data_IF_124784601884
#
_entry.id   IF_124784601884
#
_cell.length_a   1.000
_cell.length_b   1.000
_cell.length_c   1.000
_cell.angle_alpha   90.00
_cell.angle_beta   90.00
_cell.angle_gamma   90.00
#
_symmetry.space_group_name_H-M   'P 1'
#
loop_
_entity.id
_entity.type
_entity.pdbx_description
1 polymer ?
#
# COMPACT_ATOMS: atom_id res chain seq x y z
N UNK A 1 -14.18 19.85 28.80
CA UNK A 1 -14.59 18.41 27.43
C UNK A 1 -13.52 16.98 28.46
N UNK A 2 -14.49 15.91 28.18
CA UNK A 2 -13.60 14.92 28.31
C UNK A 2 -12.77 13.93 27.97
N UNK A 3 -11.51 13.76 28.19
CA UNK A 3 -10.33 12.94 27.61
C UNK A 3 -10.76 11.86 27.44
N UNK A 4 -11.09 11.44 26.47
CA UNK A 4 -11.08 10.15 25.69
C UNK A 4 -10.15 9.84 25.83
N UNK A 5 -10.01 7.83 26.31
CA UNK A 5 -9.05 7.28 26.83
C UNK A 5 -9.06 5.71 25.45
N UNK A 6 -7.62 6.07 25.35
CA UNK A 6 -7.34 4.36 24.35
C UNK A 6 -6.67 3.46 25.84
N UNK A 7 -7.46 1.89 26.23
CA UNK A 7 -6.73 1.41 26.89
C UNK A 7 -6.04 -0.11 26.10
N UNK A 8 -5.08 -0.72 26.92
CA UNK A 8 -5.19 -1.73 26.22
C UNK A 8 -5.60 -3.21 25.93
N UNK A 9 -7.14 -3.27 26.02
CA UNK A 9 -7.67 -3.98 25.54
C UNK A 9 -8.64 -3.52 23.97
N UNK A 10 -8.90 -2.06 24.25
CA UNK A 10 -9.21 -1.68 23.05
C UNK A 10 -8.39 -1.36 21.71
N UNK A 11 -7.29 -1.08 21.90
CA UNK A 11 -5.86 -0.81 21.14
C UNK A 11 -6.10 0.27 20.06
N UNK A 12 -5.88 -0.14 18.37
CA UNK A 12 -6.10 0.49 17.40
C UNK A 12 -7.87 0.71 17.28
N UNK A 13 -8.44 -0.27 17.05
CA UNK A 13 -9.96 -0.44 17.41
C UNK A 13 -10.55 0.43 17.75
N UNK A 14 -10.58 0.61 19.20
CA UNK A 14 -11.15 1.64 20.40
C UNK A 14 -10.52 2.99 19.52
N UNK A 15 -9.52 3.32 19.69
CA UNK A 15 -9.21 4.06 18.82
C UNK A 15 -9.68 4.89 17.40
N UNK A 16 -9.80 3.68 16.50
CA UNK A 16 -10.44 4.42 15.55
C UNK A 16 -12.38 4.93 15.60
N UNK A 17 -12.82 3.97 16.88
CA UNK A 17 -14.29 4.34 17.18
C UNK A 17 -14.27 5.96 18.06
N UNK A 18 -13.10 6.45 18.38
CA UNK A 18 -13.22 7.76 19.01
C UNK A 18 -13.07 8.57 17.96
N UNK A 19 -12.27 8.51 16.94
CA UNK A 19 -12.07 9.26 15.95
C UNK A 19 -13.32 9.47 14.76
N UNK A 20 -14.05 7.98 14.84
CA UNK A 20 -14.93 8.69 14.37
C UNK A 20 -16.20 9.25 14.72
N UNK A 21 -16.06 9.72 16.05
CA UNK A 21 -17.46 9.83 17.25
C UNK A 21 -17.03 11.55 16.75
N UNK A 22 -15.18 11.80 16.06
CA UNK A 22 -14.82 13.56 16.50
C UNK A 22 -15.27 13.91 15.10
N UNK A 23 -15.23 13.00 14.04
CA UNK A 23 -15.17 14.02 12.85
C UNK A 23 -17.05 14.00 12.59
N UNK A 24 -17.85 14.60 13.11
CA UNK A 24 -19.42 15.07 13.47
C UNK A 24 -19.40 16.84 12.54
N UNK A 25 -18.20 17.37 11.86
CA UNK A 25 -18.14 18.21 11.78
C UNK A 25 -17.65 18.29 9.97
N UNK A 26 -17.59 19.61 9.36
CA UNK A 26 -17.35 19.44 8.45
C UNK A 26 -15.86 20.14 8.35
N UNK A 27 -15.30 20.14 9.19
CA UNK A 27 -13.97 21.14 9.26
C UNK A 27 -12.87 20.18 9.19
N UNK A 28 -11.83 20.70 8.43
CA UNK A 28 -10.33 20.16 8.24
C UNK A 28 -9.86 19.40 9.60
N UNK A 29 -9.70 18.09 9.79
CA UNK A 29 -8.83 17.48 10.93
C UNK A 29 -7.73 17.36 10.47
N UNK A 30 -6.89 17.33 11.36
CA UNK A 30 -5.42 17.12 11.65
C UNK A 30 -4.88 16.36 12.94
N UNK A 31 -4.06 16.18 12.91
CA UNK A 31 -3.40 14.92 14.06
C UNK A 31 -2.07 15.43 14.42
N UNK A 32 -1.74 15.14 15.55
CA UNK A 32 -0.34 15.36 16.32
C UNK A 32 -0.42 14.27 17.32
N UNK A 33 0.95 13.28 17.45
CA UNK A 33 0.93 12.51 18.53
C UNK A 33 2.32 13.09 19.40
N UNK A 34 2.18 12.69 20.70
CA UNK A 34 3.15 12.77 21.35
C UNK A 34 3.30 11.70 22.28
N UNK A 35 4.76 11.25 22.83
CA UNK A 35 4.91 10.08 23.23
C UNK A 35 4.40 10.00 25.27
N UNK A 36 4.39 11.41 25.42
CA UNK A 36 4.36 11.93 26.91
C UNK A 36 3.67 13.37 27.00
N UNK A 37 3.26 13.81 28.13
CA UNK A 37 2.48 14.94 28.39
C UNK A 37 4.09 15.87 28.58
N UNK A 38 3.24 16.90 27.86
CA UNK A 38 4.15 17.78 27.16
C UNK A 38 3.84 19.34 28.74
N UNK A 39 2.65 19.05 28.70
CA UNK A 39 2.29 20.09 30.06
C UNK A 39 1.91 21.50 29.17
N UNK A 40 2.84 22.31 29.39
CA UNK A 40 2.36 24.02 29.14
C UNK A 40 3.11 23.66 27.47
N UNK A 41 4.34 22.90 26.93
CA UNK A 41 5.07 23.16 25.76
C UNK A 41 4.27 21.93 24.69
N UNK A 42 2.97 21.29 25.12
CA UNK A 42 2.11 20.62 24.12
C UNK A 42 2.02 21.28 22.85
N UNK A 43 2.21 21.12 21.56
CA UNK A 43 1.92 20.62 20.47
C UNK A 43 2.38 22.71 19.89
N UNK A 44 3.77 22.77 20.79
CA UNK A 44 4.38 23.68 20.53
C UNK A 44 5.55 23.89 19.35
N UNK A 45 5.14 24.70 18.38
CA UNK A 45 6.91 24.34 17.28
C UNK A 45 8.27 24.37 18.09
N UNK A 46 9.34 23.80 17.80
CA UNK A 46 10.55 23.34 18.06
C UNK A 46 11.30 25.24 18.08
N UNK A 47 11.04 26.13 17.39
CA UNK A 47 11.75 27.67 17.70
C UNK A 47 11.34 27.93 18.64
N UNK A 48 10.49 27.92 19.27
CA UNK A 48 9.55 28.48 20.54
C UNK A 48 10.29 27.55 21.74
N UNK A 49 10.74 26.33 21.72
CA UNK A 49 11.17 26.23 22.92
C UNK A 49 13.23 26.54 22.93
N UNK A 50 12.91 25.70 24.46
CA UNK A 50 14.61 25.94 24.37
C UNK A 50 15.28 27.53 24.35
N UNK A 51 14.64 28.69 24.06
CA UNK A 51 15.21 30.05 24.34
C UNK A 51 15.44 30.82 23.10
N UNK A 52 15.10 30.15 21.88
CA UNK A 52 16.12 30.03 20.47
C UNK A 52 15.51 31.73 20.35
N UNK A 53 14.47 31.53 20.51
CA UNK A 53 13.95 33.72 19.87
C UNK A 53 14.52 34.35 21.36
N UNK A 54 14.68 33.89 22.52
CA UNK A 54 15.06 34.81 23.34
C UNK A 54 15.89 35.92 22.98
N UNK A 55 17.15 34.94 22.10
CA UNK A 55 18.48 35.84 21.87
C UNK A 55 18.63 36.79 20.69
N UNK A 56 17.07 36.62 19.94
CA UNK A 56 17.58 36.65 18.89
C UNK A 56 16.13 36.62 17.64
N UNK A 57 15.29 37.96 17.25
CA UNK A 57 14.00 37.73 16.71
C UNK A 57 14.60 37.26 15.30
N UNK A 58 15.70 37.30 14.97
CA UNK A 58 15.91 37.06 13.12
C UNK A 58 16.32 35.61 13.25
N UNK A 59 16.61 35.02 14.43
CA UNK A 59 17.28 33.10 13.89
C UNK A 59 16.74 32.48 13.15
N UNK A 60 15.50 32.35 13.18
CA UNK A 60 14.82 32.02 12.00
C UNK A 60 15.15 32.23 10.75
N UNK A 61 15.25 33.56 10.17
CA UNK A 61 15.63 33.63 8.98
C UNK A 61 17.03 33.57 8.85
N UNK A 62 17.94 33.97 9.52
CA UNK A 62 19.55 33.63 9.50
C UNK A 62 19.66 32.48 9.54
N UNK A 63 19.18 31.31 9.92
CA UNK A 63 19.53 30.02 10.22
C UNK A 63 18.65 29.54 8.63
N UNK A 64 17.37 29.92 8.22
CA UNK A 64 17.58 29.65 6.70
C UNK A 64 17.85 30.16 5.71
N UNK A 65 18.76 31.09 5.58
CA UNK A 65 19.43 32.21 4.75
C UNK A 65 21.06 31.08 4.93
N UNK A 66 21.52 30.62 6.17
CA UNK A 66 23.00 30.21 6.40
C UNK A 66 22.94 28.82 5.41
N UNK A 67 21.38 27.56 5.50
CA UNK A 67 21.09 26.60 5.39
C UNK A 67 21.30 27.00 3.32
N UNK A 68 20.60 27.74 3.01
CA UNK A 68 20.21 27.83 2.14
C UNK A 68 21.69 28.12 1.16
N UNK A 69 22.84 29.00 1.87
CA UNK A 69 24.11 29.37 1.73
C UNK A 69 24.77 27.65 1.14
N UNK A 70 24.51 26.89 2.57
CA UNK A 70 25.04 25.78 2.83
C UNK A 70 24.37 24.59 1.31
N UNK A 71 23.59 24.52 1.08
CA UNK A 71 22.80 23.78 -0.09
C UNK A 71 22.23 22.51 0.58
N UNK A 72 21.92 22.87 1.75
CA UNK A 72 21.02 22.24 2.77
C UNK A 72 19.60 21.79 2.44
N UNK A 73 18.83 22.87 1.73
CA UNK A 73 17.62 22.72 1.64
C UNK A 73 17.48 23.74 0.43
N UNK A 74 16.21 23.05 -0.44
CA UNK A 74 15.49 23.70 -1.57
C UNK A 74 14.26 24.45 -1.31
N UNK A 75 13.89 25.29 -2.03
CA UNK A 75 12.64 26.23 -2.36
C UNK A 75 12.86 27.38 -2.78
N UNK A 76 11.67 27.81 -3.56
CA UNK A 76 11.81 29.39 -3.93
C UNK A 76 11.54 30.24 -3.34
N UNK A 77 10.44 29.71 -2.32
CA UNK A 77 10.29 30.96 -0.97
C UNK A 77 10.76 30.29 -0.20
N UNK A 78 11.23 30.87 1.07
CA UNK A 78 11.45 31.42 2.60
C UNK A 78 10.49 29.88 3.08
N UNK A 79 9.08 29.44 3.05
CA UNK A 79 7.86 28.80 3.32
C UNK A 79 8.63 27.53 3.18
N UNK A 80 8.79 27.22 2.16
CA UNK A 80 9.04 26.11 1.27
C UNK A 80 10.71 25.57 1.47
N UNK A 81 11.76 26.95 1.87
CA UNK A 81 12.73 26.49 3.22
C UNK A 81 12.51 25.68 4.21
N UNK A 82 11.46 26.37 4.81
CA UNK A 82 11.19 26.25 6.49
C UNK A 82 10.90 24.62 6.26
N UNK A 83 9.98 23.88 5.37
CA UNK A 83 9.05 23.10 5.26
C UNK A 83 10.14 21.92 5.00
N UNK A 84 10.46 22.23 4.29
CA UNK A 84 12.18 21.07 3.77
C UNK A 84 13.03 21.11 4.97
N UNK A 85 13.73 22.68 5.37
CA UNK A 85 14.17 22.53 6.66
C UNK A 85 13.89 21.28 8.30
N UNK A 86 12.76 21.27 8.15
CA UNK A 86 11.91 20.92 9.53
C UNK A 86 12.34 19.78 9.38
N UNK A 87 12.71 19.01 8.38
CA UNK A 87 12.72 17.08 8.28
C UNK A 87 14.11 17.40 8.66
N UNK A 88 15.66 17.83 8.69
CA UNK A 88 16.71 17.71 9.30
C UNK A 88 16.75 18.31 10.79
N UNK A 89 15.86 18.58 11.74
CA UNK A 89 15.48 18.80 12.70
C UNK A 89 15.84 20.47 13.25
N UNK A 90 15.50 21.29 12.25
CA UNK A 90 16.15 22.34 12.20
C UNK A 90 14.73 23.44 13.15
N UNK A 91 14.92 24.36 13.62
CA UNK A 91 14.08 25.18 14.27
C UNK A 91 13.01 26.12 13.38
N UNK A 92 11.72 26.02 13.64
CA UNK A 92 10.55 26.69 12.49
C UNK A 92 9.85 27.07 13.92
N UNK A 93 8.65 28.14 13.34
CA UNK A 93 7.36 28.40 14.00
C UNK A 93 6.52 27.00 13.44
N UNK A 94 6.35 25.76 12.31
CA UNK A 94 5.71 25.13 12.11
C UNK A 94 5.44 24.20 12.77
N UNK A 95 4.33 23.32 13.27
CA UNK A 95 4.13 22.31 13.97
C UNK A 95 4.03 20.97 13.24
N UNK A 96 4.58 20.42 12.89
CA UNK A 96 4.56 19.17 12.11
C UNK A 96 3.05 18.33 12.66
N UNK A 97 1.87 18.53 11.67
CA UNK A 97 0.39 17.72 12.12
C UNK A 97 0.55 16.60 10.75
N UNK A 98 -0.47 15.64 11.04
CA UNK A 98 -0.73 14.60 10.21
C UNK A 98 -1.85 14.70 9.79
N UNK A 99 -2.70 14.60 8.11
CA UNK A 99 -4.21 14.16 7.85
C UNK A 99 -4.04 12.74 8.03
N UNK A 100 -3.44 11.85 8.74
CA UNK A 100 -3.53 10.41 9.11
C UNK A 100 -3.59 10.28 10.81
N UNK A 101 -4.44 9.86 11.22
CA UNK A 101 -5.02 9.73 12.83
C UNK A 101 -4.01 8.63 13.04
N UNK A 102 -3.93 7.61 12.74
CA UNK A 102 -2.95 6.16 12.84
C UNK A 102 -1.40 6.83 12.81
N UNK A 103 -1.06 7.88 11.74
CA UNK A 103 0.43 7.87 11.75
C UNK A 103 0.40 8.73 13.28
N UNK A 104 -0.53 10.13 13.74
CA UNK A 104 -0.43 10.45 14.99
C UNK A 104 -0.41 9.21 15.98
N UNK A 105 -1.31 8.20 16.06
CA UNK A 105 -1.22 7.38 16.89
C UNK A 105 0.58 6.31 17.36
N UNK A 106 0.85 6.37 16.07
CA UNK A 106 2.38 6.05 15.88
C UNK A 106 3.08 6.98 16.84
N UNK A 107 3.31 8.26 16.41
CA UNK A 107 3.62 9.04 17.19
C UNK A 107 3.90 9.37 18.36
N UNK A 108 2.35 9.16 18.97
CA UNK A 108 1.59 8.80 20.56
C UNK A 108 2.52 7.69 21.28
N UNK A 109 2.43 6.84 20.27
CA UNK A 109 3.20 5.25 20.69
C UNK A 109 4.31 5.09 20.43
N UNK A 110 5.38 6.02 19.71
CA UNK A 110 6.77 5.59 19.27
C UNK A 110 7.65 6.58 19.31
N UNK A 111 8.90 6.66 20.02
CA UNK A 111 9.94 7.68 19.88
C UNK A 111 10.38 8.11 19.25
N UNK A 112 11.55 9.35 18.94
CA UNK A 112 12.00 9.37 17.33
C UNK A 112 13.22 8.63 16.97
N UNK A 113 13.22 7.89 15.83
CA UNK A 113 13.63 6.95 15.47
C UNK A 113 15.27 6.90 15.86
N UNK A 114 15.84 7.91 16.48
CA UNK A 114 17.25 7.81 16.89
C UNK A 114 17.14 7.07 18.85
N UNK A 115 15.85 6.72 18.95
CA UNK A 115 15.66 5.89 20.20
C UNK A 115 15.02 4.93 19.99
N UNK A 116 15.73 4.43 21.48
CA UNK A 116 14.62 2.60 21.74
C UNK A 116 13.51 2.89 21.67
N UNK A 117 12.77 2.17 21.24
CA UNK A 117 11.10 1.81 20.71
C UNK A 117 10.55 1.99 22.24
N UNK A 118 11.36 1.31 22.98
CA UNK A 118 10.22 1.03 24.20
C UNK A 118 10.85 2.54 25.29
N UNK A 119 11.55 3.22 25.21
CA UNK A 119 12.23 4.30 26.16
C UNK A 119 10.93 5.34 26.80
N UNK A 120 9.28 5.35 25.87
CA UNK A 120 8.37 6.07 26.49
C UNK A 120 7.52 5.38 27.14
N UNK A 121 7.70 4.09 27.09
CA UNK A 121 6.74 2.90 27.66
C UNK A 121 6.11 3.27 28.91
N UNK A 122 7.42 3.64 29.80
CA UNK A 122 6.66 4.12 31.36
C UNK A 122 5.75 5.62 31.20
N UNK A 123 5.33 6.16 30.46
CA UNK A 123 4.34 7.70 30.05
C UNK A 123 3.47 7.11 29.36
N UNK A 124 1.96 7.58 29.56
CA UNK A 124 1.31 7.73 28.61
C UNK A 124 1.36 8.68 27.68
N UNK A 125 0.99 8.15 26.28
CA UNK A 125 1.02 9.10 24.95
C UNK A 125 -0.11 9.96 24.76
N UNK A 126 -0.25 10.91 24.34
CA UNK A 126 -1.19 11.61 23.78
C UNK A 126 -1.41 11.98 22.03
N UNK A 127 -2.58 12.05 21.29
CA UNK A 127 -2.72 12.47 20.31
C UNK A 127 -4.23 13.73 20.19
N UNK A 128 -3.57 14.73 19.59
CA UNK A 128 -3.98 15.94 19.55
C UNK A 128 -5.49 16.34 18.31
N UNK A 129 -6.27 16.34 18.03
CA UNK A 129 -7.22 16.42 16.89
C UNK A 129 -7.79 17.72 16.72
N UNK A 130 -7.01 18.60 15.93
CA UNK A 130 -7.16 19.86 15.61
C UNK A 130 -8.12 19.92 14.27
N UNK A 131 -9.58 21.28 14.59
CA UNK A 131 -10.25 21.30 13.66
C UNK A 131 -10.17 22.07 13.57
N UNK A 132 -9.88 22.68 11.71
CA UNK A 132 -9.61 24.22 11.42
C UNK A 132 -10.67 24.10 10.16
N UNK A 133 -10.92 25.08 9.85
CA UNK A 133 -11.50 25.77 8.67
C UNK A 133 -11.26 26.49 7.95
N UNK A 134 -9.95 26.76 7.29
CA UNK A 134 -9.59 26.56 6.08
C UNK A 134 -7.86 25.67 6.00
N UNK A 135 -7.07 25.76 5.20
CA UNK A 135 -6.10 25.34 4.40
C UNK A 135 -5.53 26.53 3.45
N UNK A 136 -3.98 26.33 3.88
CA UNK A 136 -3.91 27.11 3.02
C UNK A 136 -2.35 26.50 1.71
N UNK A 137 -2.48 26.47 0.87
CA UNK A 137 -1.49 26.49 -0.52
C UNK A 137 0.14 26.86 -0.05
N UNK A 138 1.08 25.65 0.16
CA UNK A 138 2.72 26.40 0.81
C UNK A 138 3.02 27.69 -0.50
N UNK A 139 2.67 27.20 -1.73
CA UNK A 139 3.24 27.83 -2.74
C UNK A 139 2.09 29.29 -3.52
N UNK A 140 1.57 29.59 -2.92
CA UNK A 140 0.23 30.71 -2.51
C UNK A 140 1.10 31.96 -1.81
N UNK A 141 1.01 33.17 -3.01
CA UNK A 141 1.66 34.25 -3.02
C UNK A 141 1.13 34.82 -1.34
N UNK A 142 -0.28 34.79 -1.15
CA UNK A 142 -0.69 35.21 0.18
C UNK A 142 0.27 35.17 1.32
N UNK A 143 0.52 33.44 1.46
CA UNK A 143 0.75 32.65 2.63
C UNK A 143 2.03 32.82 2.46
N UNK A 144 3.36 32.78 1.45
CA UNK A 144 4.81 33.37 1.16
C UNK A 144 5.07 34.64 1.56
N UNK A 145 4.69 35.74 1.18
CA UNK A 145 4.22 36.85 1.91
C UNK A 145 4.06 36.87 3.28
N UNK A 146 3.21 36.36 4.01
CA UNK A 146 2.41 36.21 5.06
C UNK A 146 3.95 35.53 6.05
N UNK A 147 4.54 34.81 5.82
CA UNK A 147 5.50 33.89 6.41
C UNK A 147 6.62 34.82 6.23
N UNK A 148 6.98 35.30 4.93
CA UNK A 148 8.36 36.42 4.77
C UNK A 148 8.19 37.73 5.76
N UNK A 149 6.98 38.24 5.84
CA UNK A 149 6.59 39.13 7.02
C UNK A 149 6.74 38.71 8.57
N UNK A 150 6.94 37.60 8.62
CA UNK A 150 6.53 37.18 10.05
C UNK A 150 8.45 37.06 10.44
N UNK A 151 9.14 36.49 9.40
CA UNK A 151 10.70 36.35 9.79
C UNK A 151 11.49 38.04 9.19
N UNK A 152 10.71 39.07 9.09
CA UNK A 152 10.87 40.12 8.19
C UNK A 152 11.02 41.08 9.18
N UNK A 153 11.60 42.30 9.42
CA UNK A 153 11.68 43.34 10.12
C UNK A 153 10.61 44.56 9.40
N UNK A 154 10.26 44.29 8.12
CA UNK A 154 9.71 44.79 6.91
C UNK A 154 7.85 45.07 7.28
N UNK A 155 7.64 43.88 7.78
CA UNK A 155 5.96 44.31 8.23
C UNK A 155 6.07 44.69 10.11
N UNK A 156 6.71 45.98 10.57
CA UNK A 156 6.31 45.93 12.13
C UNK A 156 5.02 45.69 12.57
N UNK A 157 4.30 46.22 11.66
CA UNK A 157 2.63 45.72 12.24
C UNK A 157 1.91 44.65 12.93
N UNK A 158 2.77 43.91 11.55
CA UNK A 158 2.93 42.39 11.76
C UNK A 158 3.80 41.86 12.73
N UNK A 159 5.11 41.56 12.75
CA UNK A 159 5.84 41.12 13.36
C UNK A 159 6.14 41.62 14.36
N UNK A 160 5.59 42.65 15.53
CA UNK A 160 5.68 43.06 16.58
C UNK A 160 4.24 43.11 17.47
N UNK A 161 3.43 42.67 16.80
CA UNK A 161 1.89 42.64 17.70
C UNK A 161 1.67 41.18 18.11
N UNK A 162 0.81 41.19 19.19
CA UNK A 162 0.74 39.59 20.00
C UNK A 162 -1.10 39.58 19.09
N UNK A 163 -1.38 40.33 18.45
CA UNK A 163 -2.75 40.32 17.70
C UNK A 163 -2.79 39.06 17.06
N UNK A 164 -1.88 38.90 16.55
CA UNK A 164 -2.03 37.55 15.08
C UNK A 164 -1.44 36.06 16.25
N UNK A 165 -1.13 36.41 17.46
CA UNK A 165 -0.53 35.14 17.63
C UNK A 165 -1.86 34.12 17.79
N UNK A 166 -2.72 34.30 17.70
CA UNK A 166 -4.36 33.41 17.66
C UNK A 166 -4.56 33.06 16.54
N UNK A 167 -3.76 33.16 15.29
CA UNK A 167 -3.99 33.11 13.48
C UNK A 167 -3.30 31.64 13.48
N UNK A 168 -3.87 30.63 13.83
CA UNK A 168 -2.86 29.75 13.57
C UNK A 168 -3.70 29.25 12.00
N UNK A 169 -2.77 28.94 11.01
CA UNK A 169 -3.08 28.61 9.54
C UNK A 169 -2.59 27.28 9.25
N UNK A 170 -3.47 26.37 8.97
CA UNK A 170 -2.81 25.06 8.26
C UNK A 170 -2.64 25.31 6.69
N UNK A 171 -0.89 24.91 6.79
CA UNK A 171 -0.53 24.82 5.39
C UNK A 171 0.22 23.72 5.39
N UNK A 172 -0.55 23.07 3.92
CA UNK A 172 -0.81 22.24 3.14
C UNK A 172 1.17 21.12 3.21
N UNK A 173 1.15 20.25 2.55
CA UNK A 173 2.26 19.57 2.35
C UNK A 173 2.64 20.10 0.94
N UNK A 174 4.32 20.09 0.25
CA UNK A 174 4.47 19.59 -0.93
C UNK A 174 5.00 18.01 -0.68
N UNK A 175 4.47 17.49 -2.06
CA UNK A 175 4.86 16.24 -2.55
C UNK A 175 6.31 16.03 -2.91
N UNK A 176 7.34 16.75 -1.85
CA UNK A 176 8.48 16.53 -2.89
C UNK A 176 9.65 15.87 -1.34
N UNK A 177 9.48 16.58 -0.62
CA UNK A 177 10.12 15.28 0.56
C UNK A 177 9.12 13.88 0.91
N UNK A 178 9.86 12.74 0.98
CA UNK A 178 9.37 11.49 1.07
C UNK A 178 9.06 11.06 2.93
N UNK A 179 9.71 11.76 3.11
CA UNK A 179 9.13 11.58 5.16
C UNK A 179 7.71 12.46 5.41
N UNK A 180 7.44 13.47 4.31
CA UNK A 180 6.38 14.70 4.36
C UNK A 180 5.01 13.68 3.99
N UNK A 181 5.46 12.96 2.72
CA UNK A 181 4.66 12.16 2.21
C UNK A 181 4.14 10.98 3.42
N UNK A 182 5.43 10.29 3.43
CA UNK A 182 5.13 9.23 4.32
C UNK A 182 4.57 9.36 5.49
N UNK A 183 4.50 10.78 6.09
CA UNK A 183 3.80 10.86 7.17
C UNK A 183 2.58 11.31 6.94
N UNK A 184 2.36 11.64 5.33
CA UNK A 184 0.88 12.58 5.13
C UNK A 184 0.83 13.41 6.12
N UNK A 185 2.00 14.13 6.40
CA UNK A 185 2.10 15.64 6.79
C UNK A 185 1.14 17.06 6.45
N UNK A 186 1.40 17.75 7.10
CA UNK A 186 0.86 19.16 6.51
C UNK A 186 1.47 20.02 8.57
N UNK A 187 1.13 21.40 8.58
CA UNK A 187 2.02 22.17 9.22
C UNK A 187 1.20 23.25 9.72
N UNK A 188 1.07 23.42 11.24
CA UNK A 188 0.15 24.64 11.44
C UNK A 188 1.10 25.55 11.69
N UNK A 189 1.23 26.96 10.82
CA UNK A 189 1.49 27.91 11.20
C UNK A 189 1.55 28.85 12.27
N UNK A 190 2.68 29.22 13.31
CA UNK A 190 2.46 29.96 14.35
C UNK A 190 2.57 31.59 13.67
N UNK A 191 2.05 32.18 13.52
CA UNK A 191 2.37 33.53 13.52
C UNK A 191 2.44 34.67 14.53
N UNK A 192 2.91 33.79 15.88
CA UNK A 192 3.00 34.72 17.02
C UNK A 192 4.49 35.22 17.32
N UNK A 193 4.20 35.98 17.88
CA UNK A 193 5.98 36.72 18.47
C UNK A 193 6.53 35.34 19.28
N UNK A 194 5.63 35.15 20.19
CA UNK A 194 5.56 34.04 21.52
C UNK A 194 5.17 33.17 21.50
N UNK A 195 5.51 32.35 21.69
CA UNK A 195 4.40 30.62 21.71
C UNK A 195 3.44 30.78 22.82
N UNK A 196 1.70 31.47 22.32
CA UNK A 196 1.25 31.25 22.71
C UNK A 196 0.20 29.38 22.40
N UNK A 197 0.03 29.03 23.49
CA UNK A 197 -0.30 27.43 23.22
C UNK A 197 -2.28 28.19 22.32
N UNK A 198 -1.81 26.38 21.71
CA UNK A 198 -3.19 26.26 21.22
C UNK A 198 -4.46 26.16 22.09
N UNK A 199 -5.15 27.32 22.07
CA UNK A 199 -6.45 27.40 22.87
C UNK A 199 -7.17 25.89 22.79
N UNK A 200 -7.67 25.44 23.98
CA UNK A 200 -8.31 24.18 24.55
C UNK A 200 -9.20 23.80 23.49
N UNK A 201 -10.02 25.11 22.72
CA UNK A 201 -11.65 24.80 21.92
C UNK A 201 -11.13 24.66 20.25
N UNK A 202 -9.37 24.37 20.26
CA UNK A 202 -9.12 24.09 18.67
C UNK A 202 -8.71 22.51 18.34
N UNK A 203 -9.15 22.34 19.77
CA UNK A 203 -8.71 20.58 19.41
C UNK A 203 -8.92 19.12 20.63
N UNK A 204 -9.17 18.49 20.20
CA UNK A 204 -9.46 17.57 21.25
C UNK A 204 -8.27 16.35 21.80
N UNK A 205 -7.96 16.35 22.97
CA UNK A 205 -7.21 15.46 23.46
C UNK A 205 -7.42 13.85 23.78
N UNK A 206 -7.06 13.34 22.87
CA UNK A 206 -7.15 11.88 22.97
C UNK A 206 -5.59 11.10 24.11
N UNK A 207 -5.86 10.33 25.03
CA UNK A 207 -4.86 9.80 26.13
C UNK A 207 -4.72 8.41 25.73
N UNK A 208 -3.29 7.92 25.17
CA UNK A 208 -2.89 6.28 24.83
C UNK A 208 -2.50 5.95 26.32
N UNK A 209 -3.38 4.74 26.70
CA UNK A 209 -2.66 4.24 28.26
C UNK A 209 -1.19 3.89 27.83
N UNK A 210 -0.46 4.01 28.65
CA UNK A 210 1.52 3.29 28.40
C UNK A 210 1.23 2.14 28.48
N UNK A 211 0.50 1.53 28.94
CA UNK A 211 0.00 0.08 29.11
C UNK A 211 -0.51 -0.37 27.51
N UNK A 212 -1.18 0.65 26.80
CA UNK A 212 -1.49 -0.54 25.46
C UNK A 212 -0.30 -0.04 24.21
N UNK A 213 0.74 1.37 24.62
CA UNK A 213 1.62 1.27 23.19
C UNK A 213 2.05 0.07 22.84
N UNK A 214 2.38 -0.66 23.29
CA UNK A 214 3.30 -2.28 23.18
C UNK A 214 1.95 -3.15 21.44
N UNK A 215 1.69 -2.89 22.27
CA UNK A 215 0.26 -3.45 21.23
C UNK A 215 -0.39 -2.82 20.64
N UNK A 216 -0.35 -1.30 20.35
CA UNK A 216 -0.93 -0.52 19.60
C UNK A 216 0.30 -0.54 18.08
N UNK A 217 1.95 -0.47 18.73
CA UNK A 217 2.61 -0.25 17.60
C UNK A 217 2.34 -1.95 17.05
N UNK A 218 2.45 -2.75 17.47
CA UNK A 218 1.48 -4.10 17.02
C UNK A 218 0.90 -4.10 16.09
N UNK A 219 -0.42 -3.59 16.53
CA UNK A 219 -1.66 -3.59 15.47
C UNK A 219 -1.44 -2.48 14.46
N UNK A 220 -0.72 -1.11 14.47
CA UNK A 220 -0.21 -0.58 13.37
C UNK A 220 0.91 -1.23 12.23
N UNK A 221 2.02 -1.75 12.91
CA UNK A 221 2.79 -2.42 11.61
C UNK A 221 1.95 -3.43 10.95
N UNK A 222 1.03 -4.44 12.10
CA UNK A 222 0.57 -5.99 11.37
C UNK A 222 -0.12 -6.02 10.67
N UNK A 223 -1.69 -4.80 10.68
CA UNK A 223 -3.09 -4.49 10.13
C UNK A 223 -2.74 -3.32 9.34
N UNK A 224 -1.76 -2.31 9.76
CA UNK A 224 -2.17 -1.31 8.64
C UNK A 224 0.04 -0.70 8.11
N UNK A 225 0.41 -1.78 8.31
CA UNK A 225 1.99 -1.49 7.39
C UNK A 225 2.36 0.13 7.88
N UNK A 226 2.49 0.64 9.30
CA UNK A 226 2.83 1.48 9.77
C UNK A 226 3.44 1.03 10.85
N UNK A 227 5.26 1.34 11.25
CA UNK A 227 6.28 1.14 11.47
C UNK A 227 7.30 2.39 11.27
N UNK A 228 8.28 2.28 12.11
CA UNK A 228 9.60 3.17 12.14
C UNK A 228 9.50 3.05 10.39
N UNK A 229 10.14 2.53 9.77
CA UNK A 229 11.02 2.61 8.28
C UNK A 229 9.38 2.79 7.32
N UNK A 230 8.55 2.65 7.70
CA UNK A 230 7.16 3.41 6.74
C UNK A 230 7.14 4.79 6.97
N UNK A 231 7.40 5.39 8.37
CA UNK A 231 7.19 6.81 8.48
C UNK A 231 8.20 7.70 8.55
N UNK A 232 9.20 7.21 8.02
CA UNK A 232 10.87 7.57 8.29
C UNK A 232 11.51 6.52 7.38
N UNK A 233 11.66 6.78 5.74
CA UNK A 233 11.45 6.40 4.63
C UNK A 233 13.11 6.40 4.40
N UNK A 234 14.37 7.03 5.03
CA UNK A 234 15.50 7.54 5.36
C UNK A 234 16.42 5.97 5.41
N UNK A 235 17.49 5.58 4.25
CA UNK A 235 17.89 3.92 4.18
C UNK A 235 18.18 3.43 5.34
N UNK A 236 18.31 3.99 6.39
CA UNK A 236 19.19 3.58 8.02
C UNK A 236 17.41 2.63 8.67
N UNK A 237 16.62 3.43 8.43
CA UNK A 237 15.33 2.86 9.04
C UNK A 237 14.72 1.72 8.45
N UNK A 238 14.91 0.94 6.70
CA UNK A 238 14.64 0.39 6.56
C UNK A 238 15.09 -1.09 6.71
N UNK A 239 16.36 -1.04 7.14
CA UNK A 239 17.56 -2.14 6.95
C UNK A 239 16.47 -3.07 7.74
N UNK A 240 15.92 -2.99 9.17
CA UNK A 240 14.91 -4.22 9.72
C UNK A 240 14.13 -5.03 9.21
N UNK A 241 13.46 -4.15 7.98
CA UNK A 241 12.27 -4.40 7.11
C UNK A 241 13.19 -4.91 6.45
N UNK A 242 13.99 -5.14 5.82
CA UNK A 242 14.43 -5.61 4.43
C UNK A 242 14.84 -7.11 5.10
N UNK A 243 15.61 -7.41 6.13
CA UNK A 243 16.12 -7.68 6.56
C UNK A 243 14.79 -9.00 7.13
N UNK A 244 14.03 -8.43 7.61
CA UNK A 244 12.53 -9.39 8.05
C UNK A 244 11.94 -9.82 6.84
N UNK A 245 12.15 -9.21 5.99
CA UNK A 245 11.15 -9.34 3.98
C UNK A 245 12.07 -10.62 4.06
N UNK A 246 12.94 -10.29 4.20
CA UNK A 246 13.93 -11.82 3.12
C UNK A 246 13.71 -13.04 3.74
N UNK A 247 13.26 -12.79 5.16
CA UNK A 247 12.73 -14.78 5.92
C UNK A 247 11.49 -14.88 5.35
N UNK A 248 11.06 -14.25 4.74
CA UNK A 248 9.61 -14.61 3.57
C UNK A 248 9.82 -14.86 2.29
N UNK A 249 9.94 -14.07 1.72
CA UNK A 249 10.71 -13.58 0.62
C UNK A 249 11.62 -15.41 0.14
N UNK A 250 10.84 -15.22 -1.63
CA UNK A 250 10.84 -16.67 -2.03
C UNK A 250 12.38 -16.69 -2.47
N UNK A 251 13.15 -17.30 -2.28
CA UNK A 251 14.58 -16.73 -2.78
C UNK A 251 15.10 -18.70 -3.67
N UNK A 252 14.08 -18.91 -3.84
CA UNK A 252 13.89 -20.11 -5.02
C UNK A 252 14.66 -19.86 -6.38
N UNK A 253 15.89 -20.91 -7.23
CA UNK A 253 16.25 -20.01 -8.13
C UNK A 253 15.27 -20.06 -9.21
N UNK A 254 14.72 -20.03 -10.43
CA UNK A 254 14.01 -19.99 -11.73
C UNK A 254 14.19 -21.49 -11.67
N UNK A 255 13.50 -22.73 -11.73
CA UNK A 255 13.92 -23.85 -12.50
C UNK A 255 12.37 -24.43 -12.29
N UNK A 256 12.53 -25.99 -13.36
CA UNK A 256 11.05 -26.82 -13.23
C UNK A 256 10.75 -27.03 -11.85
N UNK A 257 11.88 -27.86 -11.40
CA UNK A 257 11.50 -28.57 -10.09
C UNK A 257 10.48 -27.78 -8.92
N UNK A 258 11.18 -26.23 -9.12
CA UNK A 258 10.45 -25.05 -8.23
C UNK A 258 9.55 -24.34 -8.81
N UNK A 259 9.09 -24.34 -9.83
CA UNK A 259 7.45 -23.78 -10.27
C UNK A 259 6.82 -25.12 -9.73
N UNK A 260 7.02 -26.18 -10.60
CA UNK A 260 6.54 -27.33 -10.16
C UNK A 260 5.98 -27.40 -8.97
N UNK A 261 6.81 -27.27 -7.76
CA UNK A 261 6.65 -27.53 -6.21
C UNK A 261 5.41 -26.39 -5.75
N UNK A 262 5.61 -24.98 -6.96
CA UNK A 262 5.29 -23.48 -6.10
C UNK A 262 3.90 -24.17 -6.60
N UNK A 263 3.22 -24.75 -7.68
CA UNK A 263 1.94 -24.73 -8.50
C UNK A 263 1.31 -25.98 -7.74
N UNK A 264 2.21 -26.95 -7.03
CA UNK A 264 1.69 -28.33 -6.40
C UNK A 264 1.09 -27.78 -4.86
N UNK A 265 1.78 -26.58 -4.43
CA UNK A 265 1.03 -25.86 -3.23
C UNK A 265 -0.07 -24.60 -3.41
N UNK A 266 0.16 -24.15 -4.82
CA UNK A 266 -1.53 -23.99 -5.26
C UNK A 266 -2.41 -24.71 -5.56
N UNK A 267 -2.23 -25.56 -5.85
CA UNK A 267 -3.42 -27.06 -5.82
C UNK A 267 -4.18 -27.22 -4.78
N UNK A 268 -3.18 -27.59 -3.62
CA UNK A 268 -3.70 -27.88 -2.31
C UNK A 268 -4.27 -26.70 -1.68
N UNK A 269 -3.80 -25.41 -1.72
CA UNK A 269 -4.57 -24.56 -1.20
C UNK A 269 -6.07 -24.15 -2.08
N UNK A 270 -6.05 -24.17 -3.20
CA UNK A 270 -7.37 -23.98 -3.97
C UNK A 270 -8.48 -25.17 -3.66
N UNK A 271 -7.66 -26.62 -3.39
CA UNK A 271 -8.58 -27.81 -2.99
C UNK A 271 -8.93 -27.57 -1.37
N UNK A 272 -7.84 -26.54 -0.51
CA UNK A 272 -8.44 -26.79 0.73
C UNK A 272 -9.35 -25.61 0.87
N UNK A 273 -9.43 -24.73 0.20
CA UNK A 273 -10.22 -23.42 0.00
C UNK A 273 -11.93 -23.83 -0.27
N UNK A 274 -11.99 -24.75 -1.83
CA UNK A 274 -13.20 -25.57 -2.06
C UNK A 274 -13.85 -26.69 -1.15
N UNK A 275 -12.91 -27.41 -0.23
CA UNK A 275 -13.92 -28.15 0.73
C UNK A 275 -13.74 -27.22 1.68
N UNK A 276 -13.13 -26.15 2.22
CA UNK A 276 -13.83 -25.35 3.26
C UNK A 276 -15.00 -24.97 3.23
N UNK A 277 -15.52 -24.71 1.61
CA UNK A 277 -16.51 -23.37 1.60
C UNK A 277 -17.82 -24.74 1.18
N UNK A 278 -16.93 -26.21 1.21
CA UNK A 278 -18.16 -26.92 0.78
C UNK A 278 -18.86 -27.77 1.72
N UNK A 279 -17.92 -27.23 3.06
CA UNK A 279 -18.11 -27.84 4.28
C UNK A 279 -19.15 -26.76 4.85
N UNK A 280 -18.92 -25.63 4.41
CA UNK A 280 -19.84 -24.13 5.28
C UNK A 280 -20.74 -24.25 4.77
N UNK A 281 -21.19 -24.91 3.41
CA UNK A 281 -22.49 -24.42 2.67
C UNK A 281 -23.20 -25.26 1.91
N UNK A 282 -22.46 -26.34 1.15
CA UNK A 282 -23.14 -27.61 0.69
C UNK A 282 -23.43 -27.39 -0.42
N UNK A 283 -23.00 -26.38 -0.97
CA UNK A 283 -24.17 -26.11 -2.19
C UNK A 283 -23.60 -26.86 -3.62
N UNK A 284 -24.16 -27.45 -4.36
CA UNK A 284 -23.57 -28.24 -5.74
C UNK A 284 -22.69 -27.39 -6.76
N UNK A 285 -23.25 -25.72 -6.47
CA UNK A 285 -21.91 -25.06 -7.45
C UNK A 285 -20.57 -24.83 -7.14
N UNK A 286 -20.29 -25.68 -5.78
CA UNK A 286 -19.07 -25.31 -5.30
C UNK A 286 -18.09 -26.92 -6.17
N UNK A 287 -18.93 -28.11 -5.98
CA UNK A 287 -18.41 -29.01 -7.11
C UNK A 287 -18.01 -28.60 -8.11
N UNK A 288 -19.14 -27.83 -8.97
CA UNK A 288 -18.71 -27.92 -10.67
C UNK A 288 -17.36 -26.88 -10.29
N UNK A 289 -17.04 -25.60 -9.45
CA UNK A 289 -16.10 -24.62 -9.42
C UNK A 289 -14.86 -25.70 -9.18
N UNK A 290 -14.77 -26.78 -8.28
CA UNK A 290 -13.58 -27.69 -7.52
C UNK A 290 -13.22 -28.25 -9.16
N UNK A 291 -14.82 -29.05 -9.98
CA UNK A 291 -14.38 -30.11 -11.35
C UNK A 291 -13.42 -29.11 -12.29
N UNK A 292 -13.89 -27.90 -12.42
CA UNK A 292 -13.16 -26.58 -13.49
C UNK A 292 -11.65 -26.04 -13.01
N UNK A 293 -11.74 -26.16 -12.01
CA UNK A 293 -10.53 -25.68 -11.46
C UNK A 293 -9.24 -26.84 -11.60
N UNK A 294 -9.91 -28.04 -11.02
CA UNK A 294 -9.03 -29.01 -11.58
C UNK A 294 -8.54 -29.68 -12.98
N UNK A 295 -9.24 -29.16 -13.66
CA UNK A 295 -9.17 -30.00 -15.25
C UNK A 295 -8.30 -28.56 -15.57
N UNK A 296 -8.53 -27.70 -15.15
CA UNK A 296 -7.50 -26.23 -15.97
C UNK A 296 -6.19 -26.95 -15.31
N UNK A 297 -5.94 -27.46 -13.86
CA UNK A 297 -4.31 -27.55 -13.95
C UNK A 297 -4.04 -28.80 -14.15
N UNK A 298 -5.07 -29.62 -14.72
CA UNK A 298 -5.20 -31.04 -15.57
C UNK A 298 -4.23 -30.68 -16.95
N UNK A 299 -4.58 -29.55 -17.99
CA UNK A 299 -5.07 -29.24 -19.11
C UNK A 299 -3.35 -28.11 -19.16
N UNK A 300 -2.81 -27.67 -18.10
CA UNK A 300 -1.58 -27.40 -17.57
C UNK A 300 -0.57 -28.22 -17.76
N UNK A 301 -0.72 -29.36 -17.05
CA UNK A 301 0.18 -30.73 -17.31
C UNK A 301 0.29 -30.87 -18.67
N UNK A 302 -0.65 -30.96 -19.03
CA UNK A 302 -0.53 -31.75 -20.31
C UNK A 302 -0.02 -30.32 -21.64
N UNK A 303 -0.15 -29.71 -21.65
CA UNK A 303 0.91 -28.67 -22.16
C UNK A 303 2.40 -28.18 -22.04
N UNK A 304 2.46 -28.73 -20.35
CA UNK A 304 3.77 -28.58 -19.96
C UNK A 304 4.84 -29.78 -20.94
N UNK A 305 4.40 -30.90 -21.40
CA UNK A 305 4.79 -32.09 -22.31
C UNK A 305 5.49 -33.03 -20.89
N UNK A 306 6.79 -33.82 -21.56
CA UNK A 306 7.64 -34.43 -21.31
C UNK A 306 8.98 -33.98 -20.85
N UNK A 307 9.11 -32.95 -21.01
CA UNK A 307 10.41 -31.80 -20.96
C UNK A 307 11.32 -32.56 -21.64
N UNK A 308 12.79 -31.49 -21.70
CA UNK A 308 13.55 -32.00 -22.56
C UNK A 308 14.85 -32.71 -22.40
N UNK A 309 14.78 -32.93 -21.01
CA UNK A 309 15.62 -34.00 -20.82
C UNK A 309 15.59 -34.95 -19.47
N UNK A 310 15.87 -36.02 -19.57
CA UNK A 310 15.95 -37.35 -18.30
C UNK A 310 15.65 -36.93 -16.99
N UNK A 311 15.54 -35.72 -16.62
CA UNK A 311 15.40 -35.34 -15.11
C UNK A 311 14.09 -34.56 -15.29
N UNK A 312 14.10 -33.70 -16.11
CA UNK A 312 12.97 -33.42 -16.32
C UNK A 312 11.48 -34.00 -16.54
N UNK A 313 11.74 -35.46 -17.35
CA UNK A 313 10.74 -35.99 -17.37
C UNK A 313 10.99 -37.30 -16.18
N UNK A 314 11.82 -36.83 -15.61
CA UNK A 314 11.57 -37.69 -13.95
C UNK A 314 10.80 -36.74 -13.35
N UNK A 315 11.04 -35.28 -13.19
CA UNK A 315 10.68 -34.71 -11.79
C UNK A 315 9.01 -34.10 -12.43
N UNK A 316 8.68 -34.37 -13.78
CA UNK A 316 7.05 -33.85 -14.81
C UNK A 316 6.48 -35.87 -14.48
N UNK A 317 7.19 -36.61 -14.41
CA UNK A 317 6.32 -37.85 -13.90
C UNK A 317 5.78 -37.81 -12.18
N UNK A 318 6.56 -37.26 -11.70
CA UNK A 318 6.60 -37.28 -9.94
C UNK A 318 5.74 -36.56 -10.15
N UNK A 319 5.34 -35.26 -10.84
CA UNK A 319 4.72 -34.12 -10.35
C UNK A 319 3.15 -34.79 -10.50
N UNK A 320 3.10 -35.58 -12.09
CA UNK A 320 1.57 -36.20 -12.25
C UNK A 320 1.49 -37.32 -10.80
N UNK A 321 1.96 -37.96 -10.64
CA UNK A 321 1.64 -38.92 -9.66
C UNK A 321 1.20 -38.04 -8.73
N UNK A 322 2.08 -37.15 -7.52
CA UNK A 322 1.39 -36.35 -6.95
C UNK A 322 0.28 -35.47 -7.66
N UNK A 323 -0.28 -35.21 -8.38
CA UNK A 323 -1.33 -34.52 -8.55
C UNK A 323 -2.55 -35.52 -8.67
N UNK A 324 -2.31 -36.88 -9.34
CA UNK A 324 -3.38 -37.99 -9.02
C UNK A 324 -3.87 -38.12 -7.71
N UNK A 325 -2.44 -38.41 -6.88
CA UNK A 325 -3.09 -38.55 -5.42
C UNK A 325 -3.53 -37.68 -4.69
N UNK A 326 -3.20 -36.32 -4.95
CA UNK A 326 -4.07 -34.96 -4.61
C UNK A 326 -5.26 -34.94 -4.74
N UNK A 327 -5.65 -35.23 -5.92
CA UNK A 327 -7.36 -35.48 -6.61
C UNK A 327 -8.17 -36.34 -5.60
N UNK A 328 -7.44 -37.69 -5.84
CA UNK A 328 -8.22 -39.08 -5.31
C UNK A 328 -8.15 -38.65 -3.98
N UNK A 329 -7.10 -38.26 -2.97
CA UNK A 329 -7.66 -37.56 -1.51
C UNK A 329 -8.58 -36.26 -1.34
N UNK A 330 -8.55 -35.77 -2.24
CA UNK A 330 -9.72 -34.69 -2.34
C UNK A 330 -11.45 -35.64 -2.17
N UNK A 331 -11.44 -35.53 -3.74
CA UNK A 331 -12.14 -36.30 -3.80
C UNK A 331 -13.12 -37.45 -2.61
N UNK A 332 -12.36 -38.29 -1.94
CA UNK A 332 -12.76 -39.23 -0.88
C UNK A 332 -12.70 -38.45 0.09
N UNK A 333 -12.36 -37.21 0.25
CA UNK A 333 -12.72 -35.65 1.07
C UNK A 333 -14.46 -35.39 1.41
N UNK A 334 -14.72 -35.28 0.07
CA UNK A 334 -15.52 -34.54 -0.48
C UNK A 334 -16.96 -35.70 -0.54
N UNK A 335 -17.00 -37.08 -1.08
CA UNK A 335 -17.60 -38.03 -0.71
C UNK A 335 -17.77 -38.34 0.91
N UNK A 336 -17.10 -38.36 1.47
CA UNK A 336 -16.97 -38.31 3.49
C UNK A 336 -17.68 -37.26 3.55
N UNK A 337 -18.19 -35.90 3.18
CA UNK A 337 -18.93 -34.94 3.78
C UNK A 337 -20.11 -34.86 3.12
N UNK A 338 -20.29 -35.65 2.07
CA UNK A 338 -21.48 -36.08 1.47
C UNK A 338 -21.75 -37.19 0.37
N UNK A 339 -22.95 -37.58 0.83
CA UNK A 339 -22.67 -39.33 0.66
C UNK A 339 -23.17 -39.11 -0.88
N UNK A 340 -24.02 -38.25 -1.38
CA UNK A 340 -24.41 -38.18 -3.01
C UNK A 340 -23.84 -37.16 -3.87
N UNK A 341 -22.49 -36.72 -3.30
CA UNK A 341 -21.74 -35.85 -4.15
C UNK A 341 -21.22 -36.99 -5.30
N UNK A 342 -21.33 -36.35 -6.93
CA UNK A 342 -20.45 -37.13 -7.71
C UNK A 342 -19.73 -36.17 -8.20
N UNK A 343 -18.27 -36.42 -8.66
CA UNK A 343 -17.63 -35.63 -8.82
C UNK A 343 -16.94 -36.57 -10.22
N UNK A 344 -16.24 -36.34 -11.70
CA UNK A 344 -16.26 -37.33 -12.90
C UNK A 344 -14.33 -37.49 -12.61
N UNK A 345 -14.23 -38.08 -11.55
CA UNK A 345 -12.75 -38.92 -11.49
C UNK A 345 -11.86 -38.99 -13.01
N UNK A 346 -12.81 -39.65 -13.48
CA UNK A 346 -12.00 -39.91 -15.13
C UNK A 346 -11.19 -38.67 -16.03
N UNK A 347 -12.21 -37.52 -15.90
CA UNK A 347 -12.01 -36.47 -16.51
C UNK A 347 -10.74 -35.68 -15.91
N UNK A 348 -10.76 -35.67 -14.51
CA UNK A 348 -9.49 -35.25 -13.99
C UNK A 348 -8.14 -35.80 -13.58
N UNK A 349 -8.03 -36.82 -13.73
CA UNK A 349 -6.77 -37.62 -13.27
C UNK A 349 -6.48 -37.39 -14.66
N UNK A 350 -4.95 -37.66 -14.79
CA UNK A 350 -4.19 -37.70 -16.12
C UNK A 350 -3.78 -39.66 -15.70
N UNK A 351 -4.55 -40.19 -16.64
CA UNK A 351 -4.04 -41.51 -17.08
C UNK A 351 -2.48 -42.23 -17.23
N UNK A 352 -2.55 -44.03 -17.38
CA UNK A 352 -1.48 -43.95 -18.07
C UNK A 352 -1.18 -43.82 -19.50
N UNK A 353 -2.49 -43.66 -20.31
CA UNK A 353 -2.40 -43.78 -21.91
C UNK A 353 -2.11 -41.90 -22.01
N UNK A 354 -2.54 -41.45 -21.26
CA UNK A 354 -2.23 -39.99 -21.59
C UNK A 354 -0.84 -39.79 -21.03
N UNK A 355 -0.42 -40.37 -20.20
CA UNK A 355 1.22 -40.23 -19.28
C UNK A 355 2.20 -40.86 -20.30
N UNK A 356 1.44 -41.94 -21.12
CA UNK A 356 2.58 -42.59 -21.93
C UNK A 356 2.59 -41.40 -23.61
N UNK A 357 1.68 -41.19 -23.70
CA UNK A 357 1.36 -40.06 -24.90
C UNK A 357 2.60 -39.12 -24.62
N UNK A 358 2.45 -38.60 -23.15
CA UNK A 358 2.91 -37.43 -22.99
C UNK A 358 4.73 -37.99 -23.04
N UNK A 359 5.12 -38.53 -22.64
CA UNK A 359 6.36 -39.58 -22.57
C UNK A 359 7.21 -39.72 -23.87
N UNK A 360 6.25 -40.37 -24.61
CA UNK A 360 6.52 -40.27 -26.04
C UNK A 360 6.83 -39.71 -26.81
N UNK A 361 6.52 -38.01 -26.69
CA UNK A 361 6.54 -36.97 -27.54
C UNK A 361 7.79 -37.28 -27.92
N UNK A 362 8.05 -37.56 -29.14
CA UNK A 362 8.78 -37.20 -30.26
C UNK A 362 8.24 -35.92 -31.11
N UNK A 363 8.67 -34.72 -30.62
CA UNK A 363 8.01 -33.24 -31.51
C UNK A 363 7.12 -33.12 -32.78
N UNK A 364 5.69 -34.00 -31.79
CA UNK A 364 4.44 -33.33 -32.55
C UNK A 364 3.73 -32.23 -31.40
N UNK A 365 3.11 -31.38 -31.82
CA UNK A 365 2.26 -29.99 -31.52
C UNK A 365 1.03 -30.83 -31.18
N UNK A 366 0.55 -30.91 -29.71
CA UNK A 366 -1.01 -31.16 -29.80
C UNK A 366 -1.91 -29.96 -29.71
N UNK A 367 -2.50 -29.54 -30.52
CA UNK A 367 -2.98 -28.51 -30.84
C UNK A 367 -4.27 -28.82 -29.99
N UNK A 368 -4.84 -28.75 -29.14
CA UNK A 368 -6.21 -28.57 -28.35
C UNK A 368 -7.16 -27.38 -28.55
N UNK A 369 -8.10 -27.56 -29.16
CA UNK A 369 -8.73 -26.32 -29.34
C UNK A 369 -10.12 -26.30 -28.60
N UNK A 370 -10.70 -24.51 -28.49
CA UNK A 370 -12.15 -25.02 -27.87
C UNK A 370 -12.85 -25.84 -27.71
N UNK A 371 -12.66 -26.57 -28.87
CA UNK A 371 -14.12 -27.44 -29.12
C UNK A 371 -13.66 -28.63 -28.15
N UNK A 372 -12.76 -29.35 -27.73
CA UNK A 372 -12.12 -30.21 -27.08
C UNK A 372 -12.76 -30.74 -25.54
N UNK A 373 -13.44 -29.44 -24.72
CA UNK A 373 -13.86 -29.07 -23.76
C UNK A 373 -15.45 -28.86 -23.34
N UNK A 374 -15.93 -30.08 -24.42
CA UNK A 374 -17.44 -30.16 -24.20
C UNK A 374 -17.79 -31.06 -22.71
N UNK A 375 -18.00 -30.75 -21.44
CA UNK A 375 -18.66 -30.77 -20.36
C UNK A 375 -20.23 -30.47 -20.87
N UNK A 376 -20.98 -31.21 -20.84
CA UNK A 376 -21.96 -30.72 -20.96
C UNK A 376 -23.22 -29.40 -20.56
N UNK A 377 -24.05 -29.24 -21.22
CA UNK A 377 -25.08 -28.28 -21.17
C UNK A 377 -24.97 -27.50 -19.99
N UNK A 378 -24.50 -26.21 -19.66
CA UNK A 378 -25.39 -25.00 -19.54
C UNK A 378 -24.90 -23.62 -20.60
N UNK A 379 -25.79 -22.88 -21.03
CA UNK A 379 -25.34 -22.22 -21.60
C UNK A 379 -25.38 -20.81 -20.17
N UNK A 380 -23.99 -20.64 -20.12
CA UNK A 380 -23.67 -19.27 -19.66
C UNK A 380 -22.11 -19.40 -19.15
N UNK A 381 -21.34 -20.26 -20.20
CA UNK A 381 -19.88 -19.77 -19.77
C UNK A 381 -19.08 -19.37 -20.96
N UNK A 382 -18.52 -18.06 -20.50
CA UNK A 382 -17.90 -16.58 -21.20
C UNK A 382 -16.55 -17.52 -21.54
N UNK A 383 -16.39 -18.44 -22.74
CA UNK A 383 -14.97 -18.62 -22.89
C UNK A 383 -14.08 -17.72 -23.28
N UNK A 384 -12.73 -17.10 -22.61
CA UNK A 384 -11.85 -16.34 -22.99
C UNK A 384 -11.35 -17.42 -23.99
N UNK A 385 -11.22 -17.22 -25.37
CA UNK A 385 -10.46 -17.81 -25.96
C UNK A 385 -8.83 -17.40 -25.65
N UNK A 386 -8.18 -19.12 -26.04
CA UNK A 386 -6.78 -18.60 -26.07
C UNK A 386 -6.29 -18.50 -27.62
N UNK A 387 -5.34 -17.55 -27.01
CA UNK A 387 -4.86 -16.82 -28.45
C UNK A 387 -4.24 -17.87 -29.33
N UNK A 388 -4.51 -18.19 -30.30
CA UNK A 388 -4.38 -18.90 -32.00
C UNK A 388 -3.18 -18.59 -32.38
N UNK A 389 -1.78 -18.92 -32.02
CA UNK A 389 -0.41 -18.76 -32.65
C UNK A 389 -0.47 -18.87 -33.89
N UNK A 390 -0.77 -18.14 -35.09
CA UNK A 390 -0.96 -18.97 -36.24
C UNK A 390 0.58 -18.08 -36.72
N UNK A 391 1.55 -19.49 -37.03
CA UNK A 391 3.00 -19.31 -37.44
C UNK A 391 2.26 -18.53 -39.34
N UNK A 392 2.72 -17.61 -39.44
CA UNK A 392 2.70 -17.02 -40.65
C UNK A 392 3.83 -16.50 -41.19
N UNK A 393 4.29 -17.39 -42.24
CA UNK A 393 5.33 -17.45 -43.60
C UNK A 393 4.92 -15.72 -43.95
N UNK A 394 6.34 -15.42 -44.36
CA UNK A 394 6.47 -14.31 -45.18
C UNK A 394 5.77 -13.36 -45.51
N UNK A 395 6.34 -11.94 -45.52
CA UNK A 395 5.64 -10.40 -45.39
C UNK A 395 4.83 -9.79 -44.85
N UNK A 396 5.56 -8.47 -44.14
CA UNK A 396 5.31 -7.58 -43.28
C UNK A 396 4.68 -6.34 -43.73
N UNK A 397 3.83 -5.28 -43.38
CA UNK A 397 3.32 -4.37 -43.19
C UNK A 397 3.28 -3.84 -42.22
N UNK A 398 3.68 -2.96 -41.64
CA UNK A 398 3.83 -1.52 -40.59
C UNK A 398 2.41 -1.43 -39.68
N UNK A 399 3.21 -2.08 -38.31
CA UNK A 399 1.79 -1.70 -37.01
C UNK A 399 2.34 -2.61 -36.07
N UNK A 400 3.15 -3.53 -35.34
CA UNK A 400 3.34 -4.43 -34.78
C UNK A 400 4.10 -4.25 -33.74
N UNK A 401 3.77 -4.60 -32.11
CA UNK A 401 4.41 -4.79 -31.36
C UNK A 401 5.23 -5.73 -30.82
N UNK A 402 6.71 -6.30 -30.53
CA UNK A 402 6.85 -7.47 -30.27
C UNK A 402 6.48 -8.07 -28.99
N UNK A 403 6.60 -9.14 -28.61
CA UNK A 403 6.03 -10.08 -27.73
C UNK A 403 7.31 -9.43 -26.51
N UNK A 404 8.18 -9.25 -26.72
CA UNK A 404 9.14 -8.31 -25.60
C UNK A 404 8.59 -6.47 -25.17
N UNK A 405 7.79 -6.11 -26.35
CA UNK A 405 7.28 -4.70 -25.86
C UNK A 405 5.85 -5.15 -25.14
N UNK A 406 5.07 -6.19 -25.40
CA UNK A 406 3.96 -6.64 -24.08
C UNK A 406 4.48 -7.51 -23.36
N UNK A 407 5.60 -7.71 -22.94
CA UNK A 407 6.36 -8.13 -21.58
C UNK A 407 6.45 -6.94 -20.76
N UNK A 408 7.29 -6.12 -21.25
CA UNK A 408 7.21 -4.68 -21.22
C UNK A 408 6.71 -3.61 -20.68
N UNK A 409 5.42 -3.93 -21.30
CA UNK A 409 4.40 -2.90 -21.15
C UNK A 409 3.10 -3.79 -19.75
N UNK A 410 2.97 -5.13 -20.35
CA UNK A 410 2.50 -5.83 -19.08
C UNK A 410 3.69 -5.36 -17.14
N UNK A 411 4.66 -5.71 -17.53
CA UNK A 411 5.92 -5.47 -16.29
C UNK A 411 5.78 -3.89 -15.72
N UNK A 412 4.99 -3.11 -16.70
CA UNK A 412 5.34 -1.57 -16.44
C UNK A 412 3.81 -1.79 -15.81
N UNK A 413 2.55 -2.41 -16.14
CA UNK A 413 1.41 -2.05 -15.60
C UNK A 413 1.38 -2.77 -14.03
N UNK A 414 2.42 -4.12 -14.23
CA UNK A 414 1.86 -4.81 -12.91
C UNK A 414 2.94 -4.02 -11.68
N UNK A 415 3.69 -3.26 -12.05
CA UNK A 415 5.09 -2.85 -11.47
C UNK A 415 4.33 -1.37 -10.57
N UNK A 416 3.51 -0.94 -10.84
CA UNK A 416 3.30 0.54 -10.63
C UNK A 416 1.95 0.80 -9.28
N UNK A 417 1.96 1.47 -8.21
CA UNK A 417 0.90 1.96 -8.08
C UNK A 417 -0.20 2.59 -8.51
N UNK A 418 -1.56 2.50 -7.82
CA UNK A 418 -2.50 3.40 -8.37
C UNK A 418 -2.21 4.64 -8.70
N UNK A 419 -2.40 5.52 -9.59
CA UNK A 419 -1.73 6.73 -9.84
C UNK A 419 -1.08 7.61 -10.99
N UNK A 420 -0.05 6.95 -12.05
CA UNK A 420 0.79 7.72 -12.63
C UNK A 420 1.32 6.96 -13.71
N UNK A 421 0.32 7.37 -14.75
CA UNK A 421 1.23 7.29 -16.27
C UNK A 421 1.33 8.20 -17.13
N UNK A 422 2.35 8.85 -17.44
CA UNK A 422 2.63 10.15 -18.50
C UNK A 422 3.46 9.15 -19.66
N UNK A 423 2.54 9.32 -20.94
CA UNK A 423 3.90 8.65 -21.85
C UNK A 423 4.14 9.82 -22.60
N UNK A 424 5.67 9.63 -23.24
CA UNK A 424 5.94 10.93 -23.69
C UNK A 424 5.28 11.38 -25.10
N UNK A 425 4.26 10.96 -25.61
CA UNK A 425 3.73 10.90 -26.54
C UNK A 425 2.20 11.48 -26.29
N UNK A 426 2.07 12.20 -24.77
CA UNK A 426 0.64 13.28 -24.50
C UNK A 426 -0.99 12.14 -25.03
N UNK A 427 -1.16 11.20 -24.73
CA UNK A 427 -2.60 10.56 -25.01
C UNK A 427 -2.85 9.75 -23.71
N UNK A 428 -4.08 10.59 -23.41
CA UNK A 428 -4.58 9.90 -21.56
C UNK A 428 -5.23 9.06 -22.11
N UNK A 429 -5.18 7.22 -21.86
CA UNK A 429 -6.20 6.64 -21.51
C UNK A 429 -7.53 7.17 -20.31
N UNK A 430 -8.27 7.37 -21.19
CA UNK A 430 -9.40 7.57 -20.17
C UNK A 430 -10.66 6.25 -19.49
N UNK A 431 -10.48 6.05 -18.91
CA UNK A 431 -11.11 5.25 -17.54
C UNK A 431 -12.55 5.72 -17.39
N UNK A 432 -13.37 4.86 -18.04
CA UNK A 432 -14.82 4.99 -18.09
C UNK A 432 -15.36 3.94 -17.22
N UNK A 433 -16.00 4.42 -15.73
CA UNK A 433 -16.45 2.92 -15.11
C UNK A 433 -17.62 2.44 -15.72
N UNK A 434 -18.25 0.70 -15.63
CA UNK A 434 -18.73 -0.18 -16.62
C UNK A 434 -18.06 -0.58 -17.86
N UNK A 435 -17.67 -2.17 -17.25
CA UNK A 435 -16.98 -3.40 -17.90
C UNK A 435 -17.60 -3.76 -19.31
N UNK A 436 -17.90 -2.88 -20.66
CA UNK A 436 -18.37 -3.21 -21.79
C UNK A 436 -18.19 -2.77 -23.29
N UNK A 437 -17.19 -2.12 -23.20
CA UNK A 437 -16.73 -1.38 -24.94
C UNK A 437 -15.84 -0.79 -24.69
N UNK A 438 -15.02 -1.23 -25.70
CA UNK A 438 -13.36 -0.89 -25.86
C UNK A 438 -13.52 0.21 -27.44
N UNK A 439 -13.05 0.93 -27.56
CA UNK A 439 -13.02 1.90 -28.79
C UNK A 439 -11.85 1.71 -29.55
N UNK A 440 -11.50 1.22 -30.29
CA UNK A 440 -10.35 1.51 -31.06
C UNK A 440 -10.18 2.32 -32.42
N UNK A 441 -11.15 3.26 -33.17
CA UNK A 441 -11.32 4.34 -33.70
C UNK A 441 -13.28 4.42 -34.12
N UNK A 442 -13.54 5.80 -34.68
CA UNK A 442 -14.42 6.17 -34.94
C UNK A 442 -15.41 5.56 -35.85
N UNK A 443 -14.94 4.49 -36.60
CA UNK A 443 -15.71 4.14 -37.53
C UNK A 443 -15.67 2.33 -37.62
N UNK A 444 -15.16 1.34 -36.79
CA UNK A 444 -15.66 0.19 -36.46
C UNK A 444 -16.10 -0.18 -35.42
N UNK A 445 -17.56 -1.14 -35.57
CA UNK A 445 -18.32 -1.30 -34.59
C UNK A 445 -17.64 -3.03 -34.62
N UNK A 446 -17.51 -3.85 -33.78
CA UNK A 446 -17.74 -5.56 -33.30
C UNK A 446 -18.31 -5.61 -32.22
N UNK A 447 -19.59 -6.10 -32.99
CA UNK A 447 -20.88 -6.56 -31.77
C UNK A 447 -20.45 -7.92 -31.07
N UNK A 448 -20.18 -8.10 -29.85
CA UNK A 448 -20.84 -9.55 -29.32
C UNK A 448 -22.13 -9.53 -28.70
#
# INVERSE_FOLDING_TARGET
MGIENVDKNGGVIQYIKIIEALRSDDKIKVYRGETSDHGDTACQPNIFRDGYIDNDEKIEKSILDEMTANHLVEGDSYLEKAINAQHGGFPSRLLDVSYNSLVALFFATTPFYNKEITSSDDKAGYVYVFSLNEMFCPVGNGIQENYKALISDKYKWFSKTTLFNRNFKLIDHIKTNPRIIAQQGAFILFQGVDARRIPGNLYTKIKVKKEAKPQIRKQLKDLFNIHMGTIYPEGDNLVDEIISKRKVANNMSFCLKNEIMITMRSLKNDIDRLLCMFLSNKEDHIVKEFEHILYWYKMGILQLGSGDNDTEKKLIKNFIQNYNLCIDGSIAKLERIKKNVFVNKEELIINEEALLALLNKDSGDIVITSDDLNIGDSKNIIFYEPFKIHKRSSEMPSGEYKIEDFVKITAMYLLQEPGSARSSKGKYLKNDLYWNRLKLSDSEKIDI
#
